data_IF_375812836821
#
_entry.id   IF_375812836821
#
_cell.length_a   1.000
_cell.length_b   1.000
_cell.length_c   1.000
_cell.angle_alpha   90.00
_cell.angle_beta   90.00
_cell.angle_gamma   90.00
#
_symmetry.space_group_name_H-M   'P 1'
#
loop_
_entity.id
_entity.type
_entity.pdbx_description
1 polymer ?
#
# COMPACT_ATOMS: atom_id res chain seq x y z
N UNK A 1 -10.44 -0.25 8.58
CA UNK A 1 -9.79 0.17 7.79
C UNK A 1 -9.73 0.07 6.05
N UNK A 2 -10.37 0.64 5.61
CA UNK A 2 -10.56 0.35 3.98
C UNK A 2 -9.06 0.66 3.35
N UNK A 3 -8.20 -0.03 2.74
CA UNK A 3 -7.22 0.22 2.43
C UNK A 3 -6.98 0.79 0.24
N UNK A 4 -7.63 1.43 0.25
CA UNK A 4 -7.80 1.89 -1.24
C UNK A 4 -6.10 2.40 -1.86
N UNK A 5 -5.29 1.49 -2.32
CA UNK A 5 -4.00 1.76 -2.33
C UNK A 5 -4.52 1.85 -4.64
N UNK A 6 -4.12 3.22 -4.86
CA UNK A 6 -3.96 3.46 -6.06
C UNK A 6 -3.12 2.77 -6.86
N UNK A 7 -1.72 2.78 -6.29
CA UNK A 7 -0.88 2.63 -6.53
C UNK A 7 -0.53 1.14 -6.81
N UNK A 8 -1.35 0.29 -6.80
CA UNK A 8 -0.79 -1.05 -7.68
C UNK A 8 -0.44 -1.34 -9.06
N UNK A 9 0.31 -0.55 -9.54
CA UNK A 9 1.15 -0.76 -10.78
C UNK A 9 1.08 -2.16 -10.41
N UNK A 10 0.73 -2.90 -10.59
CA UNK A 10 1.50 -4.47 -11.19
C UNK A 10 2.40 -4.61 -11.57
N UNK A 11 3.90 -4.33 -11.28
CA UNK A 11 5.07 -4.84 -11.90
C UNK A 11 4.37 -5.81 -12.57
N UNK A 12 4.99 -5.93 -13.69
CA UNK A 12 5.03 -6.85 -15.26
C UNK A 12 5.39 -8.35 -14.15
N UNK A 13 6.81 -8.93 -13.76
CA UNK A 13 6.55 -9.87 -12.81
C UNK A 13 5.64 -9.94 -12.05
N UNK A 14 4.59 -9.39 -11.31
CA UNK A 14 4.07 -9.90 -10.38
C UNK A 14 2.39 -10.92 -11.05
N UNK A 15 2.80 -9.62 -12.12
CA UNK A 15 1.08 -10.17 -12.97
C UNK A 15 1.23 -12.11 -13.24
N UNK A 16 3.02 -11.84 -13.98
CA UNK A 16 3.51 -13.29 -14.23
C UNK A 16 3.47 -14.07 -13.23
N UNK A 17 3.53 -13.86 -12.00
CA UNK A 17 3.60 -14.74 -11.08
C UNK A 17 2.30 -15.48 -10.94
N UNK A 18 0.89 -14.28 -10.97
CA UNK A 18 -0.08 -14.76 -10.76
C UNK A 18 -1.15 -15.50 -11.49
N UNK A 19 -0.24 -15.42 -12.89
CA UNK A 19 -0.64 -16.39 -14.49
C UNK A 19 0.25 -17.84 -14.23
N UNK A 20 1.15 -17.82 -13.47
CA UNK A 20 2.21 -19.24 -13.55
C UNK A 20 1.21 -19.88 -12.53
N UNK A 21 0.31 -19.54 -11.49
CA UNK A 21 -0.09 -20.13 -10.39
C UNK A 21 -1.59 -20.15 -11.13
N UNK A 22 -2.35 -19.66 -11.56
CA UNK A 22 -3.64 -19.76 -12.40
C UNK A 22 -3.86 -20.14 -13.86
N UNK A 23 -2.75 -20.66 -14.40
CA UNK A 23 -2.95 -22.07 -15.55
C UNK A 23 -3.70 -22.92 -15.29
N UNK A 24 -4.85 -23.03 -15.31
CA UNK A 24 -5.71 -23.87 -15.36
C UNK A 24 -6.05 -25.17 -16.90
N UNK A 25 -5.01 -25.28 -16.80
CA UNK A 25 -5.00 -25.98 -18.21
C UNK A 25 -4.20 -27.40 -18.13
N UNK A 26 -3.99 -27.68 -17.39
CA UNK A 26 -3.20 -29.46 -17.66
C UNK A 26 -2.52 -29.33 -15.81
N UNK A 27 -2.83 -30.36 -15.25
CA UNK A 27 -2.40 -30.57 -13.75
C UNK A 27 -0.99 -30.83 -13.58
N UNK A 28 -0.21 -30.12 -14.00
CA UNK A 28 1.55 -30.05 -14.12
C UNK A 28 1.95 -29.90 -12.66
N UNK A 29 2.92 -30.18 -12.09
CA UNK A 29 3.30 -29.84 -10.94
C UNK A 29 4.15 -29.11 -11.04
N UNK A 30 4.41 -27.93 -10.70
CA UNK A 30 5.75 -27.21 -10.73
C UNK A 30 6.29 -26.89 -9.32
N UNK A 31 7.60 -27.34 -9.30
CA UNK A 31 8.15 -27.04 -7.68
C UNK A 31 8.39 -25.54 -8.25
N UNK A 32 8.63 -24.49 -7.05
CA UNK A 32 9.10 -23.32 -6.88
C UNK A 32 10.44 -23.10 -7.09
N UNK A 33 11.47 -23.49 -7.27
CA UNK A 33 12.72 -23.22 -7.64
C UNK A 33 12.18 -23.43 -9.14
N UNK A 34 11.32 -24.43 -10.39
CA UNK A 34 11.29 -24.00 -11.05
C UNK A 34 10.73 -22.42 -11.46
N UNK A 35 9.55 -22.30 -10.81
CA UNK A 35 8.80 -20.96 -11.14
C UNK A 35 10.25 -19.36 -10.75
N UNK A 36 10.86 -19.63 -9.86
CA UNK A 36 11.70 -18.53 -9.94
C UNK A 36 12.70 -18.74 -10.72
N UNK A 37 12.71 -19.49 -11.63
CA UNK A 37 13.82 -19.44 -13.16
C UNK A 37 12.76 -19.16 -14.14
N UNK A 38 11.78 -19.90 -14.36
CA UNK A 38 11.13 -19.23 -15.61
C UNK A 38 10.90 -17.69 -15.03
N UNK A 39 10.38 -17.41 -14.31
CA UNK A 39 10.64 -15.61 -14.07
C UNK A 39 11.62 -15.10 -14.23
N UNK A 40 13.09 -15.77 -13.84
CA UNK A 40 14.09 -14.29 -13.89
C UNK A 40 14.57 -15.22 -15.00
N UNK A 41 14.24 -15.73 -15.90
CA UNK A 41 14.49 -15.86 -18.04
C UNK A 41 13.53 -15.80 -18.61
N UNK A 42 12.12 -15.02 -18.59
CA UNK A 42 10.85 -14.82 -18.55
C UNK A 42 10.69 -15.90 -19.71
N UNK A 43 10.55 -17.32 -19.21
CA UNK A 43 10.45 -18.30 -19.74
C UNK A 43 9.08 -19.05 -19.69
N UNK A 44 8.18 -19.38 -20.93
CA UNK A 44 7.06 -19.92 -20.25
C UNK A 44 6.73 -21.38 -20.56
N UNK A 45 6.49 -22.02 -20.07
CA UNK A 45 5.68 -23.36 -19.75
C UNK A 45 5.67 -24.10 -21.01
N UNK A 46 5.37 -23.53 -22.26
CA UNK A 46 4.84 -24.44 -23.59
C UNK A 46 6.53 -24.72 -24.34
N UNK A 47 7.21 -23.54 -24.01
CA UNK A 47 8.99 -23.18 -24.58
C UNK A 47 9.67 -24.31 -24.28
N UNK A 48 9.37 -25.23 -22.97
CA UNK A 48 10.01 -26.68 -22.83
C UNK A 48 9.11 -27.59 -22.59
N UNK A 49 9.85 -28.29 -23.93
CA UNK A 49 8.79 -29.32 -24.59
C UNK A 49 9.52 -30.59 -23.75
N UNK A 50 10.88 -30.88 -23.03
CA UNK A 50 11.71 -31.70 -22.50
C UNK A 50 11.31 -31.56 -20.89
N UNK A 51 10.22 -32.85 -20.97
CA UNK A 51 9.65 -32.63 -19.38
C UNK A 51 9.89 -34.33 -18.74
N UNK A 52 10.94 -34.13 -17.95
CA UNK A 52 11.63 -35.27 -17.40
C UNK A 52 10.96 -35.63 -15.91
N UNK A 53 10.13 -35.60 -15.71
CA UNK A 53 9.74 -35.22 -14.06
C UNK A 53 8.76 -36.22 -13.84
N UNK A 54 8.52 -36.68 -12.81
CA UNK A 54 7.15 -37.66 -12.39
C UNK A 54 5.87 -37.56 -13.16
N UNK A 55 5.24 -37.85 -13.60
CA UNK A 55 3.92 -37.73 -14.62
C UNK A 55 4.53 -36.18 -15.18
N UNK A 56 5.07 -36.37 -16.46
CA UNK A 56 5.72 -35.43 -16.80
C UNK A 56 5.72 -34.08 -16.26
N UNK A 57 5.94 -34.06 -15.29
CA UNK A 57 6.15 -32.37 -14.57
C UNK A 57 7.53 -31.85 -14.85
N UNK A 58 7.10 -30.35 -14.86
CA UNK A 58 8.88 -29.82 -15.14
C UNK A 58 9.35 -29.59 -14.08
N UNK A 59 10.70 -30.09 -14.04
CA UNK A 59 11.93 -30.14 -13.12
C UNK A 59 13.02 -29.04 -13.09
N UNK A 60 13.86 -29.09 -12.65
CA UNK A 60 14.57 -27.78 -12.41
C UNK A 60 15.95 -28.02 -13.39
N UNK A 61 16.28 -29.13 -13.36
CA UNK A 61 17.19 -29.63 -14.59
C UNK A 61 16.91 -29.38 -15.66
N UNK A 62 15.44 -29.59 -16.52
CA UNK A 62 15.17 -29.48 -17.60
C UNK A 62 15.43 -27.82 -17.63
N UNK A 63 15.05 -27.32 -17.01
CA UNK A 63 15.05 -26.04 -17.00
C UNK A 63 16.31 -25.07 -16.92
N UNK A 64 17.36 -25.64 -16.30
CA UNK A 64 18.86 -25.63 -16.22
C UNK A 64 19.48 -26.04 -18.17
N UNK A 65 19.21 -26.89 -18.45
CA UNK A 65 19.67 -27.50 -19.89
C UNK A 65 19.06 -26.89 -20.85
N UNK A 66 17.84 -25.95 -20.38
CA UNK A 66 17.08 -25.67 -21.84
C UNK A 66 18.06 -23.85 -22.14
N UNK A 67 18.50 -23.64 -20.83
CA UNK A 67 18.89 -22.35 -20.23
C UNK A 67 20.75 -22.33 -21.12
N UNK A 68 21.07 -23.56 -20.70
CA UNK A 68 22.41 -23.57 -21.05
C UNK A 68 22.16 -24.05 -22.29
N UNK A 69 21.80 -24.84 -23.02
CA UNK A 69 21.41 -24.94 -25.19
C UNK A 69 21.51 -23.12 -25.71
N UNK A 70 20.21 -22.86 -25.07
CA UNK A 70 19.69 -21.73 -25.42
C UNK A 70 20.37 -20.47 -25.06
N UNK A 71 21.63 -20.68 -24.23
CA UNK A 71 22.48 -19.66 -24.17
C UNK A 71 21.77 -18.23 -23.55
N UNK A 72 20.49 -18.31 -23.06
CA UNK A 72 20.27 -17.27 -22.68
C UNK A 72 20.37 -16.28 -21.39
N UNK A 73 20.99 -14.87 -21.30
CA UNK A 73 21.11 -14.23 -20.27
C UNK A 73 19.54 -13.95 -19.25
N UNK A 74 20.12 -14.13 -17.90
CA UNK A 74 19.11 -13.75 -16.86
C UNK A 74 18.67 -12.11 -17.00
N UNK A 75 17.16 -11.59 -17.10
CA UNK A 75 16.82 -10.06 -17.08
C UNK A 75 17.79 -9.36 -16.25
N UNK A 76 18.78 -8.13 -16.71
CA UNK A 76 19.23 -7.56 -15.56
C UNK A 76 18.35 -6.95 -14.95
N UNK A 77 18.77 -7.21 -13.44
CA UNK A 77 17.55 -6.75 -12.42
C UNK A 77 18.40 -5.09 -12.69
N UNK A 78 17.12 -4.28 -13.11
CA UNK A 78 17.03 -2.80 -13.22
C UNK A 78 16.45 -2.67 -11.56
N UNK A 79 17.48 -2.34 -10.84
CA UNK A 79 17.38 -1.78 -9.27
C UNK A 79 19.17 -1.49 -8.94
N UNK A 80 19.30 -0.01 -9.98
CA UNK A 80 20.21 0.70 -9.82
C UNK A 80 19.90 1.85 -10.94
N UNK A 81 19.65 2.88 -10.88
CA UNK A 81 18.94 4.41 -11.76
C UNK A 81 17.77 4.87 -11.74
N UNK A 82 17.34 5.42 -10.40
CA UNK A 82 16.79 6.55 -10.51
C UNK A 82 16.28 6.82 -8.67
N UNK A 83 17.43 8.05 -8.71
CA UNK A 83 17.37 8.95 -7.17
C UNK A 83 18.83 9.67 -6.82
N UNK A 84 19.26 10.26 -8.25
CA UNK A 84 20.22 11.53 -7.57
C UNK A 84 19.52 12.26 -7.39
N UNK A 85 18.74 12.19 -6.08
CA UNK A 85 18.03 13.32 -5.20
C UNK A 85 19.71 14.05 -4.52
N UNK A 86 20.28 15.16 -5.20
CA UNK A 86 21.25 16.29 -5.00
C UNK A 86 20.84 16.74 -3.41
N UNK A 87 21.02 16.10 -2.60
CA UNK A 87 20.99 16.32 -0.98
C UNK A 87 21.61 17.85 -0.83
N UNK A 88 21.30 19.26 -0.86
CA UNK A 88 22.33 20.17 -0.66
C UNK A 88 22.59 20.17 0.96
N UNK A 89 23.48 20.36 1.63
CA UNK A 89 23.93 20.18 3.01
C UNK A 89 23.43 20.68 3.91
N UNK A 90 22.17 20.47 4.88
CA UNK A 90 21.56 21.04 5.73
C UNK A 90 22.62 21.39 6.92
N UNK A 91 23.33 22.47 7.03
CA UNK A 91 24.10 23.45 8.11
C UNK A 91 23.83 22.77 9.15
N UNK A 92 24.38 21.43 9.59
CA UNK A 92 24.27 21.40 11.35
C UNK A 92 24.16 22.84 12.29
N UNK A 93 22.98 23.15 12.72
CA UNK A 93 22.96 24.08 14.02
C UNK A 93 23.29 22.33 15.17
N UNK A 94 23.89 23.13 16.18
CA UNK A 94 24.90 22.59 17.42
C UNK A 94 23.61 21.78 17.87
N UNK A 95 23.97 20.42 18.03
CA UNK A 95 23.19 19.63 19.16
C UNK A 95 24.27 19.44 20.12
N UNK A 96 23.80 19.46 21.48
CA UNK A 96 24.53 18.99 22.48
C UNK A 96 24.97 17.68 22.56
N UNK A 97 26.33 17.60 22.78
CA UNK A 97 26.73 16.19 23.08
C UNK A 97 26.77 15.61 24.26
N UNK A 98 25.75 14.69 24.67
CA UNK A 98 25.91 13.89 25.33
C UNK A 98 26.52 12.56 25.18
N UNK A 99 27.76 12.81 25.74
CA UNK A 99 28.92 11.26 25.52
C UNK A 99 28.46 10.53 26.38
N UNK A 100 28.20 9.00 25.76
CA UNK A 100 28.13 8.20 26.84
C UNK A 100 28.78 6.91 26.42
N UNK A 101 29.91 7.08 27.10
CA UNK A 101 31.34 5.99 27.54
C UNK A 101 30.73 4.83 27.46
N UNK A 102 30.95 3.88 26.62
CA UNK A 102 30.86 2.22 26.39
C UNK A 102 31.61 1.39 25.36
N UNK A 103 32.52 0.96 26.29
CA UNK A 103 33.78 -0.06 25.54
C UNK A 103 33.51 -0.45 24.30
N UNK A 104 34.95 -0.44 23.87
CA UNK A 104 35.70 -0.95 22.98
C UNK A 104 35.17 -2.15 21.77
N UNK A 105 34.22 -1.55 20.81
CA UNK A 105 34.12 -2.06 19.58
C UNK A 105 33.96 -0.58 18.62
N UNK A 106 34.95 -0.19 17.77
CA UNK A 106 34.43 0.80 17.34
C UNK A 106 33.34 1.39 16.22
N UNK A 107 32.51 1.22 16.83
CA UNK A 107 30.83 1.32 15.83
C UNK A 107 30.36 2.80 16.72
N UNK A 108 30.46 3.89 16.13
CA UNK A 108 30.24 5.45 16.98
C UNK A 108 28.59 5.41 16.34
N UNK A 109 28.47 5.19 17.80
CA UNK A 109 26.40 5.29 17.74
C UNK A 109 26.31 6.70 18.09
N UNK A 110 25.18 7.21 17.18
CA UNK A 110 24.76 8.73 17.25
C UNK A 110 23.39 8.40 17.89
N UNK A 111 22.59 8.91 18.84
CA UNK A 111 21.55 9.21 19.40
C UNK A 111 20.77 10.30 18.50
N UNK A 112 19.70 9.94 17.75
CA UNK A 112 18.93 11.28 16.90
C UNK A 112 17.77 11.40 18.28
N UNK A 113 17.51 12.28 18.85
CA UNK A 113 16.03 12.66 19.43
C UNK A 113 14.85 12.30 19.00
N UNK A 114 14.01 11.57 19.05
CA UNK A 114 12.17 11.73 19.01
C UNK A 114 11.61 13.02 18.91
N UNK A 115 11.09 14.05 17.74
CA UNK A 115 10.30 14.60 17.75
C UNK A 115 8.70 14.21 18.46
N UNK A 116 8.03 14.97 19.23
CA UNK A 116 7.32 14.72 19.93
C UNK A 116 6.37 14.28 18.97
N UNK A 117 5.58 14.81 17.45
CA UNK A 117 4.95 14.35 16.61
C UNK A 117 5.37 13.14 15.91
N UNK A 118 6.72 12.30 16.03
CA UNK A 118 6.66 10.86 15.81
C UNK A 118 6.60 10.05 17.19
N UNK A 119 6.79 10.37 18.47
CA UNK A 119 6.21 10.27 19.61
C UNK A 119 4.77 9.67 19.21
N UNK A 120 3.72 10.47 19.23
CA UNK A 120 2.50 10.50 19.24
C UNK A 120 2.22 9.20 17.86
N UNK A 121 2.80 9.41 16.75
CA UNK A 121 2.44 8.10 15.82
C UNK A 121 2.89 6.75 16.69
N UNK A 122 4.05 6.93 17.14
CA UNK A 122 4.93 5.54 17.64
C UNK A 122 3.35 5.14 19.12
N UNK A 123 3.13 5.80 19.66
CA UNK A 123 2.18 5.40 20.51
C UNK A 123 0.62 4.54 19.72
N UNK A 124 0.41 5.97 19.15
CA UNK A 124 -0.48 5.12 18.03
C UNK A 124 -0.61 3.85 17.19
N UNK A 125 0.38 3.68 16.93
CA UNK A 125 1.35 2.14 16.36
C UNK A 125 1.12 1.23 17.42
N UNK A 126 1.74 1.29 18.90
CA UNK A 126 1.86 0.62 20.04
C UNK A 126 0.27 -0.21 20.14
N UNK A 127 -0.60 1.00 20.28
CA UNK A 127 -2.09 0.05 19.87
C UNK A 127 -2.72 -0.68 19.46
N UNK A 128 -2.46 -1.12 18.22
CA UNK A 128 -1.90 -2.11 16.85
C UNK A 128 -1.77 -3.23 17.77
N UNK A 129 -0.97 -3.37 19.05
CA UNK A 129 -0.60 -4.53 19.37
C UNK A 129 -1.56 -5.17 19.87
N UNK A 130 -2.29 -3.99 20.69
CA UNK A 130 -3.48 -4.69 21.84
C UNK A 130 -4.92 -5.25 21.46
N UNK A 131 -5.04 -4.82 20.42
CA UNK A 131 -6.61 -4.78 19.37
C UNK A 131 -5.85 -6.06 18.52
N UNK A 132 -6.75 -7.14 18.56
CA UNK A 132 -6.84 -8.56 18.15
C UNK A 132 -7.44 -8.18 16.25
N UNK A 133 -6.97 -7.98 15.41
CA UNK A 133 -6.80 -7.54 13.85
C UNK A 133 -7.33 -8.87 13.30
N UNK A 134 -8.14 -8.81 12.35
CA UNK A 134 -8.57 -9.68 11.07
C UNK A 134 -8.61 -9.18 10.26
N UNK A 135 -7.86 -9.74 9.33
CA UNK A 135 -8.54 -9.41 7.49
C UNK A 135 -9.46 -9.54 6.42
N UNK A 136 -10.17 -8.95 6.05
CA UNK A 136 -10.97 -9.76 4.84
C UNK A 136 -10.84 -8.37 3.85
N UNK A 137 -10.92 -9.35 2.44
CA UNK A 137 -10.71 -8.75 1.52
C UNK A 137 -11.90 -9.13 0.26
N UNK A 138 -11.84 -8.16 -0.59
CA UNK A 138 -13.32 -8.45 -1.68
C UNK A 138 -12.79 -7.95 -2.89
N UNK A 139 -12.77 -8.59 -3.81
CA UNK A 139 -12.55 -7.61 -5.12
C UNK A 139 -13.41 -7.37 -5.78
N UNK A 140 -13.47 -5.44 -6.70
CA UNK A 140 -15.00 -4.74 -7.36
C UNK A 140 -14.18 -4.20 -8.46
N UNK A 141 -15.22 -4.46 -9.15
CA UNK A 141 -15.29 -4.08 -10.90
C UNK A 141 -15.44 -2.07 -10.99
N UNK A 142 -14.81 -1.21 -10.76
CA UNK A 142 -15.11 -0.29 -10.91
C UNK A 142 -14.97 0.40 -12.43
N UNK A 143 -15.08 -0.32 -13.51
CA UNK A 143 -15.37 0.19 -14.64
C UNK A 143 -16.11 1.12 -15.06
N UNK A 144 -17.47 0.89 -14.38
CA UNK A 144 -19.10 1.23 -14.93
C UNK A 144 -18.82 2.70 -13.91
N UNK A 145 -17.99 3.02 -12.69
CA UNK A 145 -17.74 4.15 -11.75
C UNK A 145 -17.29 5.25 -12.70
N UNK A 146 -16.01 4.25 -13.24
CA UNK A 146 -15.18 5.13 -13.83
C UNK A 146 -15.52 5.90 -15.10
N UNK A 147 -16.45 4.98 -15.67
CA UNK A 147 -17.36 5.81 -17.20
C UNK A 147 -18.38 6.67 -16.55
N UNK A 148 -19.12 6.64 -15.09
CA UNK A 148 -19.66 7.64 -15.03
C UNK A 148 -18.82 8.88 -14.49
N UNK A 149 -17.98 8.95 -13.64
CA UNK A 149 -16.98 9.96 -13.74
C UNK A 149 -16.51 10.76 -14.77
N UNK A 150 -16.01 9.52 -15.88
CA UNK A 150 -15.83 10.69 -16.95
C UNK A 150 -16.77 11.11 -18.04
N UNK A 151 -17.89 10.88 -17.45
CA UNK A 151 -19.39 11.52 -18.68
C UNK A 151 -19.67 12.90 -17.35
N UNK A 152 -19.49 12.95 -16.26
CA UNK A 152 -20.01 13.74 -15.38
C UNK A 152 -18.95 14.89 -15.15
N UNK A 153 -17.41 14.43 -15.88
CA UNK A 153 -16.42 15.43 -15.30
C UNK A 153 -16.38 16.42 -16.05
N UNK A 154 -17.15 16.92 -16.95
CA UNK A 154 -17.44 18.14 -17.98
C UNK A 154 -17.92 18.88 -16.62
N UNK A 155 -18.74 18.85 -15.48
CA UNK A 155 -19.47 19.61 -14.47
C UNK A 155 -18.91 19.17 -13.29
N UNK A 156 -18.75 17.85 -12.93
CA UNK A 156 -17.79 17.89 -11.48
C UNK A 156 -16.91 16.71 -11.41
N UNK A 157 -15.18 17.42 -11.11
CA UNK A 157 -14.33 16.52 -10.60
C UNK A 157 -14.52 15.61 -9.84
N UNK A 158 -14.85 14.62 -10.33
CA UNK A 158 -15.24 12.93 -9.38
C UNK A 158 -14.23 12.50 -9.28
N UNK A 159 -13.95 12.24 -8.20
CA UNK A 159 -13.02 10.91 -8.02
C UNK A 159 -13.29 9.52 -7.63
N UNK A 160 -13.08 8.45 -7.84
CA UNK A 160 -13.40 7.15 -7.48
C UNK A 160 -13.50 7.43 -5.94
N UNK A 161 -12.53 7.65 -4.97
CA UNK A 161 -12.80 8.36 -3.74
C UNK A 161 -13.37 9.00 -3.17
N UNK A 162 -14.61 9.95 -4.22
CA UNK A 162 -15.61 10.09 -4.10
C UNK A 162 -16.53 8.96 -3.51
N UNK A 163 -16.75 8.29 -4.22
CA UNK A 163 -17.53 6.85 -4.86
C UNK A 163 -17.58 6.21 -3.45
N UNK A 164 -15.72 6.13 -2.89
CA UNK A 164 -16.06 5.09 -1.98
C UNK A 164 -16.46 5.49 -0.14
N UNK A 165 -16.04 6.79 -0.19
CA UNK A 165 -16.26 7.47 1.32
C UNK A 165 -17.76 7.23 1.26
N UNK A 166 -18.51 7.57 0.14
CA UNK A 166 -20.20 7.87 0.36
C UNK A 166 -20.74 6.36 0.49
N UNK A 167 -20.38 5.11 -0.57
CA UNK A 167 -20.63 3.96 -0.20
C UNK A 167 -20.16 3.07 1.49
N UNK A 168 -19.31 4.14 1.54
CA UNK A 168 -18.39 3.20 2.95
C UNK A 168 -19.98 4.30 4.05
N UNK A 169 -20.33 5.69 4.39
CA UNK A 169 -21.11 6.01 4.53
C UNK A 169 -22.05 5.29 4.90
N UNK A 170 -22.82 4.99 3.82
CA UNK A 170 -23.85 4.59 3.20
C UNK A 170 -23.81 3.14 4.18
N UNK A 171 -23.20 2.20 4.24
CA UNK A 171 -22.72 1.03 4.82
C UNK A 171 -22.52 0.81 6.42
N UNK A 172 -21.91 2.10 6.76
CA UNK A 172 -22.23 2.25 8.30
C UNK A 172 -23.90 2.74 8.88
N UNK A 173 -24.11 4.05 7.86
CA UNK A 173 -25.48 4.05 8.15
C UNK A 173 -26.64 2.72 8.21
N UNK A 174 -26.22 1.90 7.32
CA UNK A 174 -27.01 0.72 7.04
C UNK A 174 -26.58 -0.63 8.16
N UNK A 175 -25.35 -0.34 8.68
CA UNK A 175 -24.98 -1.50 9.70
C UNK A 175 -24.19 -0.56 11.31
N UNK A 176 -24.88 -0.35 11.92
CA UNK A 176 -24.41 0.70 12.75
C UNK A 176 -23.59 -0.44 13.92
N UNK A 177 -23.75 -1.76 13.46
CA UNK A 177 -23.09 -2.48 14.98
C UNK A 177 -21.61 -1.99 14.51
N UNK A 178 -21.34 -1.59 13.40
CA UNK A 178 -19.69 -1.88 12.69
C UNK A 178 -19.33 -0.22 13.36
N UNK A 179 -20.35 0.55 13.69
CA UNK A 179 -19.76 2.00 13.84
C UNK A 179 -19.27 2.18 15.12
N UNK A 180 -18.56 1.43 16.05
CA UNK A 180 -18.33 1.21 17.14
C UNK A 180 -16.74 1.26 17.74
N UNK A 181 -16.31 2.25 18.92
CA UNK A 181 -15.19 2.20 19.87
C UNK A 181 -14.91 1.54 21.01
N UNK A 182 -14.05 1.78 21.45
CA UNK A 182 -13.50 0.81 22.81
C UNK A 182 -13.76 2.15 23.67
N UNK A 183 -13.89 2.06 25.13
CA UNK A 183 -14.39 3.03 25.80
C UNK A 183 -13.04 2.95 27.01
N UNK A 184 -12.29 3.77 27.66
CA UNK A 184 -11.29 3.37 28.53
C UNK A 184 -11.85 2.24 29.10
N UNK A 185 -13.24 1.98 29.76
CA UNK A 185 -13.25 1.21 30.67
C UNK A 185 -13.83 -0.43 30.05
N UNK A 186 -13.05 -0.96 28.94
CA UNK A 186 -13.21 -1.96 27.98
C UNK A 186 -14.42 -2.31 27.42
N UNK A 187 -15.81 -1.10 27.79
CA UNK A 187 -16.68 -1.21 26.57
C UNK A 187 -16.71 -0.53 25.71
N UNK A 188 -18.14 -2.09 24.71
CA UNK A 188 -18.32 -1.13 23.49
C UNK A 188 -18.71 -0.29 23.01
N UNK A 189 -18.96 1.36 22.77
CA UNK A 189 -19.83 2.21 22.68
C UNK A 189 -19.95 2.04 21.35
N UNK A 190 -21.34 2.43 20.51
CA UNK A 190 -21.40 2.81 19.34
C UNK A 190 -22.22 4.04 19.01
N UNK A 191 -21.31 4.69 17.95
CA UNK A 191 -21.86 6.23 17.63
C UNK A 191 -22.91 6.23 16.75
N UNK A 192 -23.30 7.46 16.92
CA UNK A 192 -24.58 7.79 16.01
C UNK A 192 -24.09 8.54 14.59
N UNK A 193 -22.85 9.25 15.09
CA UNK A 193 -22.52 10.25 14.24
C UNK A 193 -21.25 8.94 13.20
N UNK A 194 -21.48 9.30 11.81
CA UNK A 194 -20.23 8.75 11.01
C UNK A 194 -19.41 9.56 10.60
N UNK A 195 -18.02 9.76 10.97
CA UNK A 195 -17.56 10.12 10.40
C UNK A 195 -16.39 9.15 10.08
N UNK A 196 -15.78 10.15 8.42
CA UNK A 196 -14.26 9.26 7.79
C UNK A 196 -13.73 9.79 7.74
N UNK A 197 -12.67 9.07 8.04
CA UNK A 197 -10.90 10.18 7.89
C UNK A 197 -10.63 9.29 6.83
N UNK A 198 -10.16 9.88 5.64
CA UNK A 198 -9.14 9.78 4.42
C UNK A 198 -7.80 9.90 4.67
N UNK A 199 -6.89 8.64 4.50
CA UNK A 199 -5.23 9.09 4.59
C UNK A 199 -4.72 9.00 3.71
N UNK A 200 -3.99 10.54 3.16
CA UNK A 200 -3.78 10.35 2.37
C UNK A 200 -1.83 9.96 2.27
N UNK A 201 -0.84 10.03 1.19
CA UNK A 201 0.31 9.78 1.23
C UNK A 201 0.86 10.41 1.95
N UNK A 202 0.59 11.93 1.54
CA UNK A 202 1.32 13.29 2.53
C UNK A 202 0.43 13.25 4.06
N UNK A 203 0.73 12.53 4.62
CA UNK A 203 0.78 11.87 6.26
C UNK A 203 -0.58 13.14 6.53
N UNK A 204 -1.29 13.77 5.72
CA UNK A 204 -2.50 14.14 6.41
C UNK A 204 -3.82 13.87 6.20
N UNK A 205 -4.59 13.51 7.58
CA UNK A 205 -5.68 12.73 7.26
C UNK A 205 -6.81 14.33 7.25
N UNK A 206 -7.85 13.51 6.26
CA UNK A 206 -8.85 14.27 6.09
C UNK A 206 -10.14 13.53 6.50
N UNK A 207 -10.84 14.49 6.95
CA UNK A 207 -11.91 13.92 8.06
C UNK A 207 -13.21 14.60 7.77
N UNK A 208 -14.13 14.01 7.32
CA UNK A 208 -15.21 13.91 6.98
C UNK A 208 -16.29 13.69 7.87
N UNK A 209 -16.75 14.71 8.46
CA UNK A 209 -17.95 15.00 9.45
C UNK A 209 -19.35 14.98 8.98
N UNK A 210 -19.86 13.59 9.48
CA UNK A 210 -21.06 13.51 9.74
C UNK A 210 -21.67 12.98 7.62
N UNK A 211 -20.72 12.06 7.44
CA UNK A 211 -20.14 11.64 6.57
C UNK A 211 -21.98 11.01 5.22
N UNK A 212 -22.67 10.01 6.28
CA UNK A 212 -24.13 10.43 5.70
C UNK A 212 -25.11 11.36 5.17
N UNK A 213 -24.50 12.38 5.61
CA UNK A 213 -25.55 13.56 4.61
C UNK A 213 -25.18 14.33 3.92
N UNK A 214 -23.37 14.31 3.62
CA UNK A 214 -22.43 14.94 2.78
C UNK A 214 -23.34 14.17 1.28
N UNK A 215 -23.29 15.20 0.10
CA UNK A 215 -23.12 14.67 -1.01
C UNK A 215 -22.04 14.70 -1.71
N UNK A 216 -22.27 13.70 -3.05
CA UNK A 216 -20.77 13.26 -3.68
C UNK A 216 -19.98 14.73 -4.13
N UNK A 217 -20.72 15.97 -4.55
CA UNK A 217 -20.42 17.43 -5.08
C UNK A 217 -19.73 17.60 -4.07
N UNK A 218 -20.27 17.70 -2.48
CA UNK A 218 -19.51 18.23 -1.12
C UNK A 218 -18.33 17.40 -0.75
N UNK A 219 -18.23 16.23 -1.24
CA UNK A 219 -16.72 14.88 -0.55
C UNK A 219 -15.79 15.57 -1.77
N UNK A 220 -16.32 15.70 -2.82
CA UNK A 220 -15.46 16.12 -3.79
C UNK A 220 -14.83 17.68 -3.82
N UNK A 221 -15.54 18.53 -3.20
CA UNK A 221 -14.70 20.23 -3.12
C UNK A 221 -14.10 19.85 -1.64
N UNK A 222 -14.71 18.90 -0.95
CA UNK A 222 -13.17 18.61 0.37
C UNK A 222 -12.11 18.25 0.12
N UNK A 223 -12.15 17.18 -0.54
CA UNK A 223 -11.43 16.68 -1.23
C UNK A 223 -10.14 17.55 -2.08
N UNK A 224 -10.53 18.23 -2.67
CA UNK A 224 -10.00 18.80 -3.88
C UNK A 224 -9.38 20.12 -2.80
N UNK A 225 -10.17 21.19 -1.84
CA UNK A 225 -9.86 22.24 -0.70
C UNK A 225 -8.52 21.57 -0.03
N UNK A 226 -8.91 20.50 0.63
CA UNK A 226 -7.75 20.04 1.79
C UNK A 226 -6.61 19.10 0.64
N UNK A 227 -7.14 19.15 -0.34
CA UNK A 227 -5.84 18.54 -1.54
C UNK A 227 -4.86 19.49 -1.41
N UNK A 228 -5.24 21.09 -1.73
CA UNK A 228 -4.83 22.55 -2.08
C UNK A 228 -4.30 22.87 -0.90
N UNK A 229 -5.11 23.27 0.20
CA UNK A 229 -4.27 23.91 1.51
C UNK A 229 -3.11 22.85 1.89
N UNK A 230 -3.17 21.49 1.66
CA UNK A 230 -1.91 20.59 2.22
C UNK A 230 -0.84 20.82 1.16
N UNK A 231 -0.68 21.20 -0.36
CA UNK A 231 0.31 21.70 -1.09
C UNK A 231 0.97 23.08 -0.47
N UNK A 232 0.08 24.09 -0.26
CA UNK A 232 0.72 25.55 0.99
C UNK A 232 1.07 25.23 1.86
N UNK A 233 0.78 24.38 2.71
CA UNK A 233 1.16 24.27 4.37
C UNK A 233 1.76 22.91 4.84
N UNK A 234 2.31 22.58 3.60
CA UNK A 234 3.66 22.06 3.80
C UNK A 234 4.89 22.71 4.97
N UNK A 235 4.81 24.31 4.32
CA UNK A 235 5.47 24.74 5.56
C UNK A 235 5.44 25.55 6.80
N UNK A 236 3.89 24.85 7.08
CA UNK A 236 3.09 25.48 8.36
C UNK A 236 2.26 24.59 9.13
N UNK A 237 2.79 23.17 9.50
CA UNK A 237 2.24 22.56 10.56
C UNK A 237 1.90 22.87 12.04
N UNK A 238 1.12 23.63 12.03
CA UNK A 238 0.30 23.80 13.68
C UNK A 238 -0.62 22.99 13.68
N UNK A 239 -0.84 22.05 14.49
CA UNK A 239 -1.87 20.95 15.18
C UNK A 239 -2.92 22.10 15.68
N UNK A 240 -3.77 21.70 15.83
CA UNK A 240 -5.00 22.09 16.41
C UNK A 240 -5.39 21.20 17.41
N UNK A 241 -5.74 21.79 18.69
CA UNK A 241 -5.63 21.01 19.92
C UNK A 241 -6.78 19.73 19.81
#
# INVERSE_FOLDING_TARGET
MVFVSSLIVRSKPIIRWIHIQNSSASSILIGPAVKVLLLRYNLNLDNIKKRSGPKNNLIKSDVLNYISDTKLSPIPSQQKNQLKETFEPIKLNQYSKQNIYLSKQRQQFFEIPINDSKKEIIEQFNKKINIPHSYSSISINTSNIKQLCNQLNSYIDLSIECFIIYACAQALKSLPQINVYWNVNNNLQKTSNINISLFSQNKTSIIFNNADLLNIESISKLLNDKGLENKQNLNTFRLIN
#
